data_IF_954426042718
#
_entry.id   IF_954426042718
#
_cell.length_a   1.000
_cell.length_b   1.000
_cell.length_c   1.000
_cell.angle_alpha   90.00
_cell.angle_beta   90.00
_cell.angle_gamma   90.00
#
_symmetry.space_group_name_H-M   'P 1'
#
loop_
_entity.id
_entity.type
_entity.pdbx_description
1 polymer ?
#
# COMPACT_ATOMS: atom_id res chain seq x y z
N UNK A 1 35.83 -66.72 13.29
CA UNK A 1 35.53 -66.83 11.73
C UNK A 1 36.06 -66.03 11.12
N UNK A 2 37.33 -66.35 9.94
CA UNK A 2 37.96 -65.73 9.27
C UNK A 2 37.48 -64.62 8.84
N UNK A 3 38.46 -64.02 8.53
CA UNK A 3 38.81 -62.94 7.77
C UNK A 3 38.70 -63.10 5.98
N UNK A 4 37.95 -62.18 5.45
CA UNK A 4 37.30 -62.53 3.68
C UNK A 4 38.48 -61.88 2.98
N UNK A 5 39.88 -62.05 2.77
CA UNK A 5 40.45 -61.21 2.01
C UNK A 5 39.32 -60.22 0.69
N UNK A 6 39.92 -59.19 0.74
CA UNK A 6 39.50 -58.08 -0.11
C UNK A 6 39.90 -58.13 -1.53
N UNK A 7 40.46 -59.36 -1.85
CA UNK A 7 40.88 -59.65 -3.47
C UNK A 7 39.35 -60.30 -4.17
N UNK A 8 38.42 -60.58 -3.73
CA UNK A 8 37.02 -61.08 -4.52
C UNK A 8 35.72 -59.86 -4.32
N UNK A 9 35.72 -58.71 -4.56
CA UNK A 9 34.92 -58.02 -4.74
C UNK A 9 34.51 -57.18 -6.07
N UNK A 10 35.45 -57.55 -7.41
CA UNK A 10 35.66 -57.26 -8.64
C UNK A 10 35.50 -57.74 -10.09
N UNK A 11 34.61 -58.23 -10.21
CA UNK A 11 34.25 -59.47 -11.37
C UNK A 11 32.52 -58.79 -11.28
N UNK A 12 32.22 -58.05 -11.29
CA UNK A 12 30.85 -57.74 -11.70
C UNK A 12 30.59 -56.19 -12.75
N UNK A 13 31.67 -56.10 -13.46
CA UNK A 13 31.17 -54.96 -14.31
C UNK A 13 32.28 -54.82 -15.30
N UNK A 14 32.35 -55.95 -15.90
CA UNK A 14 33.13 -55.47 -17.43
C UNK A 14 31.93 -55.25 -18.40
N UNK A 15 32.53 -53.89 -18.97
CA UNK A 15 31.69 -53.28 -19.67
C UNK A 15 31.55 -54.02 -21.24
N UNK A 16 31.06 -54.87 -21.56
CA UNK A 16 31.36 -55.09 -23.05
C UNK A 16 31.01 -54.81 -24.12
N UNK A 17 31.83 -54.20 -24.83
CA UNK A 17 31.30 -53.40 -25.92
C UNK A 17 30.10 -54.05 -27.02
N UNK A 18 29.11 -53.16 -26.79
CA UNK A 18 27.61 -53.41 -27.49
C UNK A 18 28.21 -53.95 -28.98
N UNK A 19 27.35 -55.54 -28.92
CA UNK A 19 27.73 -56.32 -30.82
C UNK A 19 27.89 -54.81 -31.90
N UNK A 20 27.44 -53.82 -31.71
CA UNK A 20 27.35 -52.75 -33.04
C UNK A 20 27.63 -51.59 -32.56
N UNK A 21 29.29 -51.03 -32.96
CA UNK A 21 29.55 -49.46 -32.56
C UNK A 21 29.05 -48.82 -33.89
N UNK A 22 28.51 -47.80 -33.70
CA UNK A 22 28.66 -46.75 -34.88
C UNK A 22 29.53 -45.89 -35.34
N UNK A 23 29.99 -45.55 -36.31
CA UNK A 23 30.97 -44.75 -36.64
C UNK A 23 30.76 -43.75 -36.95
N UNK A 24 30.96 -42.54 -36.88
CA UNK A 24 30.98 -41.22 -37.57
C UNK A 24 32.06 -40.31 -38.33
N UNK A 25 31.87 -39.73 -39.71
CA UNK A 25 32.73 -39.21 -40.04
C UNK A 25 32.04 -37.37 -40.40
N UNK A 26 32.81 -36.75 -39.87
CA UNK A 26 32.37 -35.17 -40.47
C UNK A 26 33.77 -34.41 -40.83
N UNK A 27 33.22 -34.25 -42.26
CA UNK A 27 34.94 -33.62 -43.21
C UNK A 27 34.12 -31.77 -43.68
N UNK A 28 35.21 -31.24 -42.98
CA UNK A 28 34.77 -29.90 -42.78
C UNK A 28 36.01 -29.19 -43.60
N UNK A 29 36.67 -30.14 -44.28
CA UNK A 29 38.16 -30.08 -45.10
C UNK A 29 37.31 -29.30 -46.87
N UNK A 30 36.40 -29.21 -47.04
CA UNK A 30 35.21 -28.33 -48.41
C UNK A 30 35.20 -26.92 -47.78
N UNK A 31 35.34 -26.35 -46.53
CA UNK A 31 35.13 -25.40 -45.94
C UNK A 31 36.43 -24.82 -45.11
N UNK A 32 37.99 -25.37 -45.54
CA UNK A 32 39.33 -25.22 -44.83
C UNK A 32 39.49 -25.21 -43.36
N UNK A 33 38.06 -26.88 -42.72
CA UNK A 33 38.00 -27.36 -41.60
C UNK A 33 38.63 -28.38 -41.44
N UNK A 34 38.90 -29.42 -40.09
CA UNK A 34 39.34 -30.62 -39.85
C UNK A 34 38.26 -31.58 -40.01
N UNK A 35 38.74 -32.94 -40.80
CA UNK A 35 37.96 -34.12 -40.33
C UNK A 35 38.11 -34.75 -39.20
N UNK A 36 36.36 -34.97 -38.40
CA UNK A 36 36.27 -35.24 -37.13
C UNK A 36 35.89 -36.72 -37.26
N UNK A 37 36.17 -37.53 -36.68
CA UNK A 37 35.73 -38.99 -36.25
C UNK A 37 35.24 -39.38 -34.88
N UNK A 38 34.16 -39.64 -34.81
CA UNK A 38 33.31 -40.24 -34.00
C UNK A 38 32.29 -41.68 -33.63
N UNK A 39 32.72 -41.80 -32.71
CA UNK A 39 32.18 -43.31 -32.24
C UNK A 39 30.46 -43.60 -31.10
N UNK A 40 30.01 -44.21 -31.00
CA UNK A 40 28.68 -44.43 -30.10
C UNK A 40 29.19 -44.14 -28.92
N UNK A 41 30.31 -45.66 -28.27
CA UNK A 41 30.74 -45.94 -27.23
C UNK A 41 32.25 -46.39 -27.28
N UNK A 42 33.03 -45.91 -26.45
CA UNK A 42 34.26 -46.47 -26.17
C UNK A 42 34.87 -48.16 -25.96
N UNK A 43 36.07 -48.28 -26.27
CA UNK A 43 36.44 -49.93 -26.74
C UNK A 43 36.44 -50.35 -24.81
N UNK A 44 36.79 -51.42 -24.81
CA UNK A 44 36.57 -51.94 -23.95
C UNK A 44 37.62 -51.67 -22.52
N UNK A 45 38.58 -50.78 -22.94
CA UNK A 45 39.58 -50.29 -22.02
C UNK A 45 39.31 -48.84 -21.91
N UNK A 46 38.07 -48.30 -22.29
CA UNK A 46 37.70 -47.08 -22.00
C UNK A 46 38.26 -45.85 -22.53
N UNK A 47 39.24 -46.53 -23.94
CA UNK A 47 39.92 -44.90 -25.06
C UNK A 47 38.92 -45.20 -26.46
N UNK A 48 39.41 -44.09 -26.78
CA UNK A 48 38.98 -43.97 -28.78
C UNK A 48 39.14 -45.65 -29.37
N UNK A 49 38.07 -45.56 -30.19
CA UNK A 49 37.99 -47.01 -30.96
C UNK A 49 38.99 -46.51 -31.99
N UNK A 50 40.05 -47.39 -32.49
CA UNK A 50 40.81 -47.63 -33.82
C UNK A 50 40.59 -48.36 -34.59
N UNK A 51 39.67 -48.03 -35.40
CA UNK A 51 39.25 -48.54 -36.84
C UNK A 51 39.63 -48.28 -37.97
N UNK A 52 40.17 -49.44 -38.55
CA UNK A 52 40.88 -49.15 -40.11
C UNK A 52 42.53 -48.33 -40.31
N UNK A 53 43.02 -47.81 -38.90
CA UNK A 53 44.16 -47.10 -38.39
C UNK A 53 43.44 -45.80 -38.24
N UNK A 54 42.31 -45.64 -37.83
CA UNK A 54 41.43 -43.67 -37.61
C UNK A 54 41.12 -44.47 -36.24
N UNK A 55 41.46 -42.94 -35.16
CA UNK A 55 41.05 -42.88 -34.02
C UNK A 55 39.73 -42.52 -33.77
N UNK A 56 38.34 -43.02 -33.63
CA UNK A 56 37.26 -42.63 -33.05
C UNK A 56 37.06 -42.37 -31.58
N UNK A 57 36.41 -40.87 -31.70
CA UNK A 57 36.62 -40.20 -30.34
C UNK A 57 35.15 -40.64 -29.58
N UNK A 58 34.61 -41.24 -28.30
CA UNK A 58 33.49 -41.33 -27.73
C UNK A 58 32.97 -40.30 -27.98
N UNK A 59 31.69 -39.77 -28.62
CA UNK A 59 31.09 -38.63 -28.87
C UNK A 59 30.16 -38.41 -27.12
N UNK A 60 30.02 -37.52 -26.61
CA UNK A 60 29.01 -38.01 -25.76
C UNK A 60 27.58 -37.40 -25.74
N UNK A 61 26.76 -38.67 -26.15
CA UNK A 61 25.45 -38.68 -26.03
C UNK A 61 25.10 -38.20 -24.53
N UNK A 62 25.29 -37.21 -24.47
CA UNK A 62 24.21 -36.92 -23.03
C UNK A 62 23.02 -37.02 -22.96
N UNK A 63 22.52 -37.77 -22.36
CA UNK A 63 20.94 -37.67 -22.32
C UNK A 63 20.79 -35.98 -21.67
N UNK A 64 20.25 -35.44 -23.06
CA UNK A 64 19.55 -34.12 -22.50
C UNK A 64 18.39 -34.22 -21.27
N UNK A 65 17.31 -35.18 -21.40
CA UNK A 65 16.51 -35.28 -20.56
C UNK A 65 16.14 -36.98 -19.54
N UNK A 66 17.01 -37.09 -18.83
CA UNK A 66 17.29 -38.45 -18.18
C UNK A 66 16.36 -38.94 -17.58
N UNK A 67 15.05 -38.18 -16.90
CA UNK A 67 13.66 -38.44 -16.95
C UNK A 67 13.08 -39.21 -18.40
N UNK A 68 13.56 -39.18 -19.66
CA UNK A 68 12.67 -39.49 -20.80
C UNK A 68 11.52 -38.25 -21.17
N UNK A 69 11.49 -36.99 -20.69
CA UNK A 69 10.16 -36.60 -20.41
C UNK A 69 10.49 -34.93 -21.23
N UNK A 70 10.53 -34.78 -22.14
CA UNK A 70 10.70 -33.05 -22.99
C UNK A 70 9.94 -32.21 -21.76
N UNK A 71 10.31 -31.63 -21.84
CA UNK A 71 9.42 -30.33 -20.43
C UNK A 71 8.64 -29.35 -22.00
N UNK A 72 7.26 -29.08 -21.15
CA UNK A 72 6.56 -28.52 -21.89
C UNK A 72 6.87 -26.83 -21.71
N UNK A 73 7.01 -25.92 -22.96
CA UNK A 73 7.71 -24.78 -22.80
C UNK A 73 6.56 -23.69 -23.38
N UNK A 74 5.33 -24.34 -23.84
CA UNK A 74 4.18 -23.32 -24.26
C UNK A 74 3.93 -22.27 -22.90
N UNK A 75 3.84 -21.04 -22.77
CA UNK A 75 4.01 -20.12 -22.27
C UNK A 75 5.55 -19.75 -20.98
N UNK A 76 6.43 -20.42 -21.63
CA UNK A 76 7.32 -20.48 -20.64
C UNK A 76 8.40 -19.58 -21.33
N UNK A 77 9.28 -18.10 -20.74
CA UNK A 77 10.56 -18.05 -20.48
C UNK A 77 11.93 -18.87 -20.21
N UNK A 78 12.76 -19.50 -21.58
CA UNK A 78 14.05 -19.19 -20.54
C UNK A 78 14.84 -18.49 -19.93
N UNK A 79 14.89 -18.75 -18.28
CA UNK A 79 16.56 -18.26 -17.42
C UNK A 79 16.83 -18.92 -16.84
N UNK A 80 18.29 -18.43 -17.22
CA UNK A 80 19.44 -19.19 -16.77
C UNK A 80 19.22 -19.78 -15.78
N UNK A 81 20.09 -21.02 -15.11
CA UNK A 81 20.01 -21.59 -13.85
C UNK A 81 20.97 -20.71 -13.21
N UNK A 82 20.00 -20.69 -11.60
CA UNK A 82 21.19 -19.47 -10.91
C UNK A 82 21.98 -20.28 -10.30
N UNK A 83 23.44 -19.70 -9.47
CA UNK A 83 24.39 -20.13 -9.34
C UNK A 83 23.92 -21.16 -8.28
N UNK A 84 23.21 -20.65 -7.13
CA UNK A 84 22.35 -21.54 -6.28
C UNK A 84 20.89 -21.17 -6.27
N UNK A 85 20.33 -21.90 -5.37
CA UNK A 85 18.56 -21.82 -4.85
C UNK A 85 17.70 -22.11 -6.27
N UNK A 86 18.02 -23.45 -7.10
CA UNK A 86 17.37 -23.37 -8.21
C UNK A 86 17.84 -25.15 -8.57
N UNK A 87 16.68 -25.75 -8.68
CA UNK A 87 17.30 -26.98 -9.85
C UNK A 87 16.90 -27.08 -11.07
N UNK A 88 17.88 -27.67 -11.76
CA UNK A 88 17.71 -27.77 -13.40
C UNK A 88 16.07 -27.99 -13.61
N UNK A 89 15.28 -27.30 -14.60
CA UNK A 89 13.99 -27.64 -15.28
C UNK A 89 13.20 -27.40 -14.12
N UNK A 90 13.74 -26.52 -12.81
CA UNK A 90 12.45 -26.08 -11.98
C UNK A 90 11.52 -25.17 -12.55
N UNK A 91 10.07 -25.04 -12.60
CA UNK A 91 9.20 -23.57 -12.83
C UNK A 91 9.28 -22.55 -11.77
N UNK A 92 9.40 -21.08 -12.06
CA UNK A 92 8.79 -20.12 -11.68
C UNK A 92 8.12 -19.43 -11.81
N UNK A 93 6.93 -19.44 -11.36
CA UNK A 93 5.80 -18.39 -11.70
C UNK A 93 6.04 -16.93 -12.02
N UNK A 94 5.60 -15.95 -12.96
CA UNK A 94 5.52 -14.39 -12.89
C UNK A 94 4.99 -13.84 -11.21
N UNK A 95 5.38 -12.74 -11.73
CA UNK A 95 5.30 -11.65 -10.13
C UNK A 95 6.09 -10.72 -9.95
N UNK A 96 4.75 -9.71 -9.60
CA UNK A 96 5.65 -7.92 -9.79
C UNK A 96 6.07 -7.68 -8.70
N UNK A 97 7.35 -7.26 -8.69
CA UNK A 97 8.91 -7.23 -7.72
C UNK A 97 7.75 -6.49 -6.13
N UNK A 98 8.25 -6.41 -5.15
CA UNK A 98 7.97 -5.79 -4.01
C UNK A 98 7.94 -4.08 -4.39
N UNK A 99 6.87 -3.60 -3.86
CA UNK A 99 7.21 -2.15 -4.19
C UNK A 99 6.33 -1.53 -3.24
N UNK A 100 6.32 0.16 -3.31
CA UNK A 100 5.14 1.13 -2.29
C UNK A 100 5.04 2.17 -3.27
N UNK A 101 3.71 2.91 -3.19
CA UNK A 101 3.54 4.29 -3.82
C UNK A 101 3.12 4.99 -2.54
N UNK A 102 3.54 6.18 -3.11
CA UNK A 102 3.43 7.16 -2.65
C UNK A 102 1.65 8.09 -2.83
N UNK A 103 0.86 8.37 -1.84
CA UNK A 103 -0.34 8.78 -1.75
C UNK A 103 -0.53 9.77 -1.08
N UNK A 104 -1.67 10.49 -1.18
CA UNK A 104 -2.36 11.71 -0.61
C UNK A 104 -3.75 12.14 -0.43
N UNK A 105 -4.09 12.29 0.31
CA UNK A 105 -5.47 12.74 0.25
C UNK A 105 -5.85 14.44 -0.05
N UNK A 106 -6.62 15.15 -0.71
CA UNK A 106 -6.37 16.31 -1.16
C UNK A 106 -7.69 16.89 0.75
N UNK A 107 -7.34 18.69 0.62
CA UNK A 107 -8.10 19.26 1.59
C UNK A 107 -9.30 19.03 1.35
N UNK A 108 -10.14 19.21 2.17
CA UNK A 108 -11.70 19.45 1.73
C UNK A 108 -12.28 20.36 3.29
N UNK A 109 -12.67 21.43 2.48
CA UNK A 109 -13.01 22.41 3.39
C UNK A 109 -14.75 22.02 3.87
N UNK A 110 -15.23 22.38 5.29
CA UNK A 110 -16.59 21.67 5.49
C UNK A 110 -17.52 23.00 5.73
N UNK A 111 -16.82 23.96 5.02
CA UNK A 111 -17.68 25.52 5.11
C UNK A 111 -17.63 25.53 6.65
N UNK A 112 -19.05 26.59 6.80
CA UNK A 112 -19.66 27.55 7.74
C UNK A 112 -20.61 27.01 8.45
N UNK A 113 -20.96 26.54 9.31
CA UNK A 113 -21.99 25.93 9.94
C UNK A 113 -22.67 26.86 11.24
N UNK A 114 -24.53 27.53 11.00
CA UNK A 114 -24.71 27.85 12.33
C UNK A 114 -25.34 26.83 13.50
N UNK A 115 -25.27 27.22 14.46
CA UNK A 115 -26.11 26.58 15.77
C UNK A 115 -27.21 26.63 15.57
N UNK A 116 -28.06 26.34 16.33
CA UNK A 116 -29.80 26.22 16.88
C UNK A 116 -29.65 27.17 17.52
N UNK A 117 -31.13 27.91 17.27
CA UNK A 117 -31.08 29.45 17.46
C UNK A 117 -31.46 28.97 19.63
N UNK A 118 -31.44 30.18 20.00
CA UNK A 118 -31.72 30.18 21.41
C UNK A 118 -32.10 31.59 22.01
N UNK A 119 -33.50 31.39 23.16
CA UNK A 119 -34.29 32.78 23.19
C UNK A 119 -34.25 32.73 24.65
N UNK A 120 -33.44 33.99 25.50
CA UNK A 120 -33.52 34.61 26.58
C UNK A 120 -34.92 34.73 27.34
N UNK A 121 -35.67 34.70 26.09
CA UNK A 121 -37.20 35.70 26.50
C UNK A 121 -37.02 37.09 27.44
N UNK A 122 -37.97 37.86 28.08
CA UNK A 122 -37.67 38.77 28.83
C UNK A 122 -37.47 38.64 30.60
N UNK A 123 -36.94 39.47 30.85
CA UNK A 123 -36.54 39.61 32.08
C UNK A 123 -36.83 40.72 32.63
N UNK A 124 -37.11 40.43 34.11
CA UNK A 124 -37.34 41.81 34.87
C UNK A 124 -36.45 42.01 36.07
N UNK A 125 -36.18 43.13 36.27
CA UNK A 125 -35.21 43.74 37.23
C UNK A 125 -35.73 43.57 38.52
N UNK A 126 -34.82 44.15 39.72
CA UNK A 126 -35.46 44.20 41.35
C UNK A 126 -36.49 45.63 41.05
N UNK A 127 -37.27 45.65 42.36
CA UNK A 127 -37.84 46.81 42.81
C UNK A 127 -37.34 47.55 43.89
N UNK A 128 -36.83 48.73 42.99
CA UNK A 128 -35.73 49.76 43.99
C UNK A 128 -36.45 51.07 44.01
N UNK A 129 -35.97 52.48 44.19
CA UNK A 129 -36.20 53.56 43.85
C UNK A 129 -37.34 54.46 44.68
N UNK A 130 -37.91 53.83 45.52
CA UNK A 130 -39.05 54.30 46.30
C UNK A 130 -38.57 55.32 47.29
N UNK A 131 -38.80 56.99 47.11
CA UNK A 131 -38.83 57.51 48.18
C UNK A 131 -39.54 58.82 48.37
N UNK A 132 -39.59 59.43 49.38
CA UNK A 132 -40.73 60.70 49.61
C UNK A 132 -39.87 62.31 49.95
N UNK A 133 -40.74 62.97 49.04
CA UNK A 133 -40.13 64.57 49.73
C UNK A 133 -41.77 65.22 50.52
N UNK A 134 -41.13 65.92 51.01
CA UNK A 134 -41.99 66.74 52.50
C UNK A 134 -42.12 68.23 51.96
N UNK A 135 -43.41 68.43 52.38
CA UNK A 135 -43.59 69.75 52.48
C UNK A 135 -45.03 70.44 53.67
N UNK A 136 -45.17 71.28 53.64
CA UNK A 136 -45.96 71.84 55.24
C UNK A 136 -46.69 72.72 54.65
N UNK A 137 -47.23 73.47 53.41
CA UNK A 137 -48.77 73.94 53.57
C UNK A 137 -48.24 75.61 52.55
N UNK A 138 -49.28 76.00 52.32
CA UNK A 138 -49.23 76.92 51.64
C UNK A 138 -49.62 78.21 52.54
N UNK A 139 -48.82 79.41 52.92
CA UNK A 139 -48.83 80.57 54.05
C UNK A 139 -49.21 81.67 52.80
N UNK A 140 -50.20 81.87 53.12
CA UNK A 140 -51.01 83.33 52.02
C UNK A 140 -50.38 84.45 53.08
N UNK A 141 -50.05 85.40 52.77
CA UNK A 141 -49.67 86.58 53.67
C UNK A 141 -51.15 86.98 53.85
N UNK A 142 -51.48 87.25 55.56
CA UNK A 142 -52.35 87.81 56.02
C UNK A 142 -53.18 89.41 55.73
N UNK A 143 -52.60 89.87 54.86
CA UNK A 143 -52.53 91.41 54.01
C UNK A 143 -52.85 91.40 53.11
N UNK A 144 -53.42 90.27 52.26
CA UNK A 144 -53.73 89.52 50.81
C UNK A 144 -52.85 90.57 49.71
N UNK A 145 -51.65 91.19 49.92
CA UNK A 145 -50.87 90.92 48.37
C UNK A 145 -50.01 89.50 48.02
N UNK A 146 -51.09 89.53 47.36
CA UNK A 146 -50.49 87.82 46.79
C UNK A 146 -48.87 87.73 46.28
N UNK A 147 -48.16 88.76 46.71
CA UNK A 147 -46.60 88.72 46.13
C UNK A 147 -45.03 87.48 47.06
N UNK A 148 -45.98 87.21 47.78
CA UNK A 148 -44.82 86.04 48.42
C UNK A 148 -45.52 84.56 49.00
N UNK A 149 -45.50 83.77 48.23
CA UNK A 149 -45.77 82.77 48.65
C UNK A 149 -45.07 81.85 49.28
N UNK A 150 -44.17 81.36 50.46
CA UNK A 150 -43.79 80.27 51.36
C UNK A 150 -43.80 79.18 51.65
N UNK A 151 -42.68 78.30 50.83
CA UNK A 151 -43.41 76.51 51.33
C UNK A 151 -43.20 76.43 52.94
N UNK A 152 -43.58 75.77 53.23
CA UNK A 152 -43.01 75.49 54.70
C UNK A 152 -43.38 73.95 54.51
N UNK A 153 -42.36 73.19 55.55
CA UNK A 153 -42.32 71.56 55.28
C UNK A 153 -43.58 71.01 56.44
N UNK A 154 -44.16 69.99 56.37
CA UNK A 154 -44.62 69.90 57.61
C UNK A 154 -46.38 69.19 57.44
N UNK A 155 -47.09 69.50 56.43
CA UNK A 155 -48.63 69.19 56.17
C UNK A 155 -49.49 68.90 55.61
N UNK A 156 -48.98 67.37 55.19
CA UNK A 156 -49.60 66.74 53.78
C UNK A 156 -50.29 66.64 53.00
N UNK A 157 -49.64 67.69 52.18
CA UNK A 157 -49.93 68.18 50.88
C UNK A 157 -48.97 66.67 49.79
N UNK A 158 -49.33 66.15 48.70
CA UNK A 158 -49.09 66.21 47.62
C UNK A 158 -48.67 66.25 46.44
N UNK A 159 -47.71 66.14 45.71
CA UNK A 159 -46.94 66.48 44.30
C UNK A 159 -47.82 65.52 43.80
N UNK A 160 -48.11 66.24 42.38
CA UNK A 160 -48.78 65.16 41.12
C UNK A 160 -48.27 64.10 40.72
N UNK A 161 -48.08 63.15 40.27
CA UNK A 161 -47.84 62.25 39.69
C UNK A 161 -46.40 61.97 38.62
N UNK A 162 -44.92 62.08 38.72
CA UNK A 162 -44.11 62.13 38.51
C UNK A 162 -43.36 60.66 38.90
N UNK A 163 -41.95 60.96 38.44
CA UNK A 163 -41.15 59.73 38.19
C UNK A 163 -41.04 58.55 37.43
N UNK A 164 -42.05 58.28 36.48
CA UNK A 164 -42.10 57.38 35.37
C UNK A 164 -40.80 57.53 34.32
N UNK A 165 -39.92 56.79 34.50
CA UNK A 165 -38.53 56.53 34.06
C UNK A 165 -38.50 55.10 33.35
N UNK A 166 -37.83 54.88 32.24
CA UNK A 166 -36.51 54.22 32.04
C UNK A 166 -34.92 53.70 31.80
N UNK A 167 -34.69 52.82 32.17
CA UNK A 167 -33.41 52.55 32.22
C UNK A 167 -33.47 52.10 30.70
N UNK A 168 -31.80 51.80 30.24
CA UNK A 168 -31.32 50.88 28.88
C UNK A 168 -30.02 50.01 30.14
N UNK A 169 -30.13 49.06 29.57
CA UNK A 169 -29.17 48.12 30.34
C UNK A 169 -28.60 47.11 28.84
N UNK A 170 -26.98 47.23 28.21
CA UNK A 170 -26.63 46.95 27.71
C UNK A 170 -25.65 45.62 27.73
N UNK A 171 -26.47 44.38 27.39
CA UNK A 171 -25.70 43.16 27.63
C UNK A 171 -24.30 42.63 26.91
N UNK A 172 -24.52 43.17 25.72
CA UNK A 172 -23.13 42.47 25.37
C UNK A 172 -23.17 41.72 24.32
N UNK A 173 -22.22 41.15 23.40
CA UNK A 173 -21.71 40.11 22.45
C UNK A 173 -21.18 39.35 23.46
N UNK A 174 -20.65 37.83 22.75
CA UNK A 174 -20.17 36.48 23.24
C UNK A 174 -20.46 35.45 22.44
N UNK A 175 -19.13 35.17 23.02
CA UNK A 175 -18.57 33.77 21.46
C UNK A 175 -18.86 32.69 22.14
N UNK A 176 -18.82 31.13 22.01
CA UNK A 176 -18.64 30.14 22.00
C UNK A 176 -17.47 29.27 21.16
N UNK A 177 -16.86 28.26 21.61
CA UNK A 177 -16.20 27.71 21.18
C UNK A 177 -16.91 25.99 20.82
N UNK A 178 -16.08 25.46 19.79
CA UNK A 178 -16.58 23.63 19.93
C UNK A 178 -15.87 22.65 19.30
N UNK A 179 -15.55 21.94 20.13
CA UNK A 179 -14.50 20.86 20.03
C UNK A 179 -15.20 20.13 19.31
N UNK A 180 -14.59 19.54 17.87
CA UNK A 180 -14.91 18.47 16.92
C UNK A 180 -14.74 16.92 17.13
N UNK A 181 -12.96 17.19 17.20
CA UNK A 181 -12.45 16.10 17.86
C UNK A 181 -11.71 15.12 16.62
N UNK A 182 -10.66 14.51 16.70
CA UNK A 182 -9.99 13.59 15.16
C UNK A 182 -11.07 12.46 14.63
N UNK A 183 -11.04 12.29 13.52
CA UNK A 183 -11.99 11.29 13.06
C UNK A 183 -10.44 10.94 11.82
N UNK A 184 -11.36 10.05 11.08
CA UNK A 184 -10.36 9.12 10.32
C UNK A 184 -11.49 8.86 8.80
N UNK A 185 -10.64 7.82 7.98
CA UNK A 185 -11.02 7.59 6.88
C UNK A 185 -10.25 6.00 6.20
N UNK A 186 -11.55 5.20 6.10
CA UNK A 186 -10.97 3.88 5.00
C UNK A 186 -10.57 4.03 3.88
N UNK A 187 -9.42 3.31 3.66
CA UNK A 187 -8.68 3.53 2.07
C UNK A 187 -8.70 2.48 1.51
N UNK A 188 -9.27 1.80 0.45
CA UNK A 188 -8.83 0.93 -0.27
C UNK A 188 -8.31 1.46 -1.95
N UNK A 189 -7.51 0.31 -2.03
CA UNK A 189 -6.94 -0.01 -3.15
C UNK A 189 -7.09 -0.99 -3.99
N UNK A 190 -7.65 -0.50 -4.87
CA UNK A 190 -8.27 -1.97 -6.06
C UNK A 190 -7.30 -2.61 -6.36
N UNK A 191 -7.26 -3.50 -6.87
CA UNK A 191 -6.57 -4.00 -8.01
C UNK A 191 -6.43 -3.54 -9.29
N UNK A 192 -5.23 -3.93 -10.01
CA UNK A 192 -4.84 -3.02 -10.93
C UNK A 192 -4.02 -3.80 -11.91
N UNK A 193 -3.77 -4.23 -13.20
CA UNK A 193 -2.64 -4.83 -14.24
C UNK A 193 -3.52 -5.76 -14.95
N UNK A 194 -3.25 -6.81 -15.32
CA UNK A 194 -3.42 -7.98 -16.46
C UNK A 194 -3.42 -9.52 -15.77
N UNK A 195 -3.27 -10.18 -16.36
CA UNK A 195 -3.35 -11.90 -15.82
C UNK A 195 -1.99 -11.96 -15.20
N UNK A 196 -1.02 -11.98 -16.06
CA UNK A 196 0.14 -12.59 -16.60
C UNK A 196 1.13 -10.85 -16.31
N UNK A 197 2.33 -11.41 -15.30
CA UNK A 197 3.79 -9.75 -15.55
C UNK A 197 4.24 -10.25 -16.83
N UNK A 198 3.97 -9.67 -17.64
CA UNK A 198 4.79 -9.69 -19.15
C UNK A 198 5.77 -8.55 -19.26
N UNK A 199 6.76 -9.22 -20.10
CA UNK A 199 7.76 -7.94 -20.67
C UNK A 199 7.77 -8.68 -22.35
N UNK A 200 7.77 -7.00 -22.72
CA UNK A 200 8.25 -7.36 -24.05
C UNK A 200 8.59 -8.24 -25.08
N UNK A 201 7.55 -9.25 -25.68
CA UNK A 201 7.71 -10.45 -25.80
C UNK A 201 7.17 -10.87 -27.43
N UNK A 202 8.41 -11.84 -28.09
CA UNK A 202 7.62 -12.54 -29.08
C UNK A 202 7.46 -14.22 -29.40
N UNK A 203 6.21 -14.35 -29.68
CA UNK A 203 5.94 -16.27 -29.60
C UNK A 203 6.79 -16.89 -30.64
N UNK A 204 7.36 -17.98 -30.02
CA UNK A 204 8.38 -18.79 -31.11
C UNK A 204 7.92 -20.62 -30.64
N UNK A 205 7.84 -21.23 -31.35
CA UNK A 205 7.83 -22.29 -31.08
C UNK A 205 9.18 -23.45 -30.61
N UNK A 206 8.92 -23.66 -29.50
CA UNK A 206 10.30 -24.58 -29.06
C UNK A 206 10.22 -25.66 -29.61
N UNK A 207 11.40 -25.88 -30.40
CA UNK A 207 11.37 -27.12 -30.90
C UNK A 207 12.47 -27.79 -30.05
N UNK A 208 12.35 -29.30 -29.93
CA UNK A 208 13.93 -30.01 -29.68
C UNK A 208 14.28 -30.79 -31.12
N UNK A 209 15.47 -30.93 -31.26
CA UNK A 209 15.64 -31.76 -32.46
C UNK A 209 15.92 -33.62 -31.57
N UNK A 210 15.13 -34.71 -32.50
CA UNK A 210 15.06 -35.79 -31.96
C UNK A 210 16.15 -36.41 -33.34
N UNK A 211 16.81 -37.48 -32.73
CA UNK A 211 18.18 -38.04 -33.16
C UNK A 211 17.65 -38.25 -35.10
#
# INVERSE_FOLDING_TARGET
>A
MQDIPQETLSETTKAEQSAKVDLWEFDLTAIGGERFFFCNEPNEKGEPLTWQGRQYEPYPIQVAYPSGIIPDMRGWTIKGKPISGRAVLSQEMDGNKSHSHTARAQDTDLGTKSTSSFDYGTKSTNTTGNHTHQFGGYINSYWGDSNHTSFQPGGGAWTQAAGDHAHTVYIGGHEHTMYIGPHGHVVIVDADGNAETTVKNIAFNYIVRLA
#
